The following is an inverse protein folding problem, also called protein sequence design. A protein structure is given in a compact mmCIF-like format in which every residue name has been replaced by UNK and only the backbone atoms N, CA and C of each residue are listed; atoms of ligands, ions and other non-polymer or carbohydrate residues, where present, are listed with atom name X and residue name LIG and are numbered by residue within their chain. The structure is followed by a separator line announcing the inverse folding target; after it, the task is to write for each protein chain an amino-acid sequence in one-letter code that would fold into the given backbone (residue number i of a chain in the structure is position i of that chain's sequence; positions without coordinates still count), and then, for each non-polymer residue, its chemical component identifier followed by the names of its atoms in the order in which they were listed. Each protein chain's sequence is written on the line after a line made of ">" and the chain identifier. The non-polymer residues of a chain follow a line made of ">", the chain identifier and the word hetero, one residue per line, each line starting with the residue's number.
data_IF_950590668978
#
_entry.id   IF_950590668978
#
_cell.length_a   1.000
_cell.length_b   1.000
_cell.length_c   1.000
_cell.angle_alpha   90.00
_cell.angle_beta   90.00
_cell.angle_gamma   90.00
#
_symmetry.space_group_name_H-M   'P 1'
#
loop_
_entity.id
_entity.type
_entity.pdbx_description
1 polymer ?
#
# COMPACT_ATOMS: atom_id res chain seq x y z
N UNK A 1 -1.94 -16.80 11.29
CA UNK A 1 -3.27 -17.92 11.48
C UNK A 1 -3.31 -17.93 10.10
N UNK A 2 -4.03 -18.94 9.72
CA UNK A 2 -3.96 -19.73 8.36
C UNK A 2 -4.89 -19.24 7.23
N UNK A 3 -5.61 -18.11 8.05
CA UNK A 3 -6.61 -17.22 7.63
C UNK A 3 -6.16 -15.66 7.26
N UNK A 4 -4.97 -15.36 7.78
CA UNK A 4 -5.06 -14.30 7.60
C UNK A 4 -4.87 -13.29 6.49
N UNK A 5 -5.55 -12.15 5.79
CA UNK A 5 -5.60 -11.82 4.32
C UNK A 5 -4.58 -10.60 4.61
N UNK A 6 -3.02 -10.79 3.31
CA UNK A 6 -2.23 -9.78 3.28
C UNK A 6 -2.22 -8.69 2.57
N UNK A 7 -2.00 -7.53 2.82
CA UNK A 7 -1.54 -6.53 1.40
C UNK A 7 0.06 -6.29 1.42
N UNK A 8 0.77 -6.41 0.46
CA UNK A 8 1.96 -6.10 0.46
C UNK A 8 2.55 -4.99 -1.00
N UNK A 9 2.94 -4.02 0.00
CA UNK A 9 2.60 -2.36 -0.84
C UNK A 9 3.99 -2.07 -1.17
N UNK A 10 4.54 -1.53 -2.31
CA UNK A 10 5.93 -0.90 -1.57
C UNK A 10 5.86 0.45 -2.83
N UNK A 11 6.07 1.43 -2.84
CA UNK A 11 6.65 2.66 -3.75
C UNK A 11 6.71 2.53 -5.83
N UNK A 12 7.14 1.89 -5.54
CA UNK A 12 7.51 1.17 -6.87
C UNK A 12 7.30 -0.46 -8.02
N UNK A 13 7.04 -0.04 -9.06
CA UNK A 13 6.51 -1.51 -9.34
C UNK A 13 7.68 -2.50 -9.40
N UNK A 14 9.10 -1.93 -9.57
CA UNK A 14 10.11 -3.02 -9.28
C UNK A 14 10.66 -3.89 -7.93
N UNK A 15 9.88 -2.78 -7.18
CA UNK A 15 9.87 -3.47 -5.74
C UNK A 15 8.88 -4.37 -5.34
N UNK A 16 7.71 -3.82 -5.69
CA UNK A 16 6.62 -5.07 -5.66
C UNK A 16 6.90 -6.08 -6.76
N UNK A 17 7.67 -6.00 -7.50
CA UNK A 17 8.05 -7.26 -8.55
C UNK A 17 8.88 -8.25 -7.65
N UNK A 18 10.09 -7.45 -6.92
CA UNK A 18 11.26 -8.16 -6.11
C UNK A 18 9.91 -8.85 -4.99
N UNK A 19 8.69 -8.03 -4.16
CA UNK A 19 8.37 -8.83 -3.64
C UNK A 19 7.50 -10.37 -4.08
N UNK A 20 7.18 -10.03 -4.91
CA UNK A 20 6.14 -11.13 -6.44
C UNK A 20 7.47 -11.97 -6.22
N UNK A 21 8.81 -11.98 -6.36
CA UNK A 21 9.77 -12.70 -6.66
C UNK A 21 10.26 -13.93 -5.54
N UNK A 22 9.69 -13.23 -4.43
CA UNK A 22 10.24 -14.04 -3.00
C UNK A 22 8.84 -14.58 -2.93
N UNK A 23 7.36 -14.55 -3.37
CA UNK A 23 6.58 -15.58 -3.10
C UNK A 23 6.28 -16.56 -3.70
N UNK A 24 6.66 -16.26 -5.25
CA UNK A 24 6.98 -17.17 -5.77
C UNK A 24 8.35 -18.10 -5.53
N UNK A 25 9.62 -17.95 -5.07
CA UNK A 25 10.53 -18.87 -4.87
C UNK A 25 10.06 -19.94 -3.19
N UNK A 26 8.60 -19.18 -2.76
CA UNK A 26 8.46 -19.78 -1.41
C UNK A 26 6.86 -20.08 -1.37
N UNK A 27 6.42 -20.65 -2.84
CA UNK A 27 5.63 -21.33 -3.76
C UNK A 27 4.04 -20.52 -2.87
N UNK A 28 4.09 -19.53 -2.36
CA UNK A 28 2.94 -18.26 -2.16
C UNK A 28 2.57 -17.83 -2.82
N UNK A 29 0.82 -18.29 -3.49
CA UNK A 29 0.09 -17.90 -4.28
C UNK A 29 -0.61 -16.46 -3.92
N UNK A 30 -0.63 -15.38 -5.19
CA UNK A 30 -0.87 -14.10 -4.57
C UNK A 30 -1.44 -13.39 -5.87
N UNK A 31 -2.36 -12.21 -6.07
CA UNK A 31 -2.77 -11.69 -6.94
C UNK A 31 -1.68 -10.59 -7.15
N UNK A 32 -1.46 -9.97 -8.18
CA UNK A 32 -0.59 -8.42 -8.49
C UNK A 32 -2.06 -7.57 -8.86
N UNK A 33 -1.79 -6.06 -7.77
CA UNK A 33 -2.80 -5.22 -8.75
C UNK A 33 -1.69 -4.25 -9.70
N UNK A 34 -2.38 -4.46 -10.93
CA UNK A 34 -1.03 -3.47 -11.52
C UNK A 34 -1.74 -4.12 -13.06
N UNK A 35 -0.66 -3.07 -14.11
CA UNK A 35 -0.83 -3.16 -15.61
C UNK A 35 0.07 -4.65 -16.13
N UNK A 36 -0.25 -4.68 -17.08
CA UNK A 36 0.70 -5.92 -18.18
C UNK A 36 2.18 -4.71 -18.27
N UNK A 37 2.32 -3.61 -18.59
CA UNK A 37 2.96 -2.63 -18.85
C UNK A 37 4.02 -2.17 -17.98
N UNK A 38 3.92 -2.56 -16.67
CA UNK A 38 4.16 -1.61 -15.23
C UNK A 38 4.72 -3.01 -14.31
N UNK A 39 4.45 -4.28 -14.83
CA UNK A 39 4.78 -5.49 -13.89
C UNK A 39 5.34 -6.21 -15.01
N UNK A 40 6.84 -6.93 -14.56
CA UNK A 40 7.87 -8.21 -15.18
C UNK A 40 6.66 -9.07 -15.56
N UNK A 41 7.19 -9.15 -16.80
CA UNK A 41 6.35 -10.54 -17.80
C UNK A 41 6.22 -12.20 -16.68
N UNK A 42 7.12 -12.54 -15.76
CA UNK A 42 7.07 -13.12 -15.00
C UNK A 42 5.98 -13.50 -13.94
N UNK A 43 5.39 -12.35 -13.85
CA UNK A 43 3.71 -12.07 -12.71
C UNK A 43 2.44 -11.78 -13.62
N UNK A 44 3.04 -12.33 -15.22
CA UNK A 44 1.61 -11.23 -15.61
C UNK A 44 0.02 -12.26 -15.19
N UNK A 45 1.16 -13.23 -15.20
CA UNK A 45 -0.77 -14.74 -14.84
C UNK A 45 -1.28 -14.75 -13.21
N UNK A 46 -0.29 -13.32 -12.52
CA UNK A 46 -0.87 -13.39 -10.91
C UNK A 46 -1.55 -11.86 -10.74
N UNK A 47 -2.00 -11.27 -12.12
CA UNK A 47 -2.62 -10.16 -12.74
C UNK A 47 -3.90 -9.79 -12.25
N UNK A 48 -4.67 -9.22 -11.52
CA UNK A 48 -5.74 -9.77 -10.93
C UNK A 48 -6.62 -9.52 -12.04
N UNK A 49 -6.52 -8.47 -13.59
CA UNK A 49 -7.42 -8.80 -14.49
C UNK A 49 -6.72 -10.46 -15.52
N UNK A 50 -5.49 -10.82 -15.01
CA UNK A 50 -5.66 -12.07 -16.11
C UNK A 50 -6.35 -13.14 -15.43
N UNK A 51 -6.30 -13.15 -13.85
CA UNK A 51 -6.77 -14.04 -12.65
C UNK A 51 -8.44 -14.01 -13.09
N UNK A 52 -8.70 -12.87 -13.20
CA UNK A 52 -10.78 -13.17 -13.46
C UNK A 52 -11.16 -13.18 -14.62
N UNK A 53 -10.15 -13.11 -15.89
CA UNK A 53 -10.51 -13.01 -16.93
C UNK A 53 -11.59 -14.13 -17.41
N UNK A 54 -11.78 -15.41 -17.12
CA UNK A 54 -12.27 -16.28 -17.29
C UNK A 54 -13.61 -16.25 -16.36
N UNK A 55 -13.87 -15.14 -15.02
CA UNK A 55 -15.27 -15.07 -14.61
C UNK A 55 -15.89 -14.36 -15.35
N UNK A 56 -17.43 -14.91 -15.48
CA UNK A 56 -18.55 -14.50 -16.30
C UNK A 56 -19.24 -14.02 -15.26
N UNK A 57 -19.54 -13.26 -14.33
CA UNK A 57 -20.07 -12.76 -12.90
C UNK A 57 -19.33 -12.18 -11.94
N UNK A 58 -20.12 -11.23 -11.36
CA UNK A 58 -19.60 -10.11 -10.43
C UNK A 58 -19.04 -10.92 -9.43
N UNK A 59 -19.90 -11.92 -9.13
CA UNK A 59 -19.38 -12.73 -7.36
C UNK A 59 -18.75 -13.55 -8.19
N UNK A 60 -18.12 -13.83 -9.29
CA UNK A 60 -16.89 -15.33 -9.46
C UNK A 60 -15.62 -13.73 -9.42
N UNK A 61 -15.54 -12.59 -9.67
CA UNK A 61 -15.00 -11.41 -9.46
C UNK A 61 -14.13 -11.45 -8.14
N UNK A 62 -15.56 -11.26 -7.91
CA UNK A 62 -15.68 -10.81 -6.21
C UNK A 62 -14.84 -12.07 -5.21
N UNK A 63 -15.22 -13.42 -5.21
CA UNK A 63 -14.43 -14.50 -5.26
C UNK A 63 -13.40 -14.99 -5.16
N UNK A 64 -12.69 -14.46 -6.28
CA UNK A 64 -11.36 -14.53 -6.41
C UNK A 64 -10.43 -13.85 -5.78
N UNK A 65 -11.24 -12.37 -5.50
CA UNK A 65 -10.77 -11.45 -4.91
C UNK A 65 -10.63 -11.89 -3.21
N UNK A 66 -11.94 -12.47 -2.55
CA UNK A 66 -11.67 -12.49 -1.44
C UNK A 66 -10.96 -14.15 -0.81
N UNK A 67 -11.01 -14.91 -1.98
CA UNK A 67 -10.25 -16.06 -1.99
C UNK A 67 -8.89 -15.88 -1.57
N UNK A 68 -7.60 -14.64 -2.00
CA UNK A 68 -6.37 -14.73 -2.33
C UNK A 68 -6.12 -14.26 -0.78
N UNK A 69 -5.20 -14.90 -0.17
CA UNK A 69 -4.48 -14.48 0.92
C UNK A 69 -3.61 -13.47 0.54
N UNK A 70 -2.81 -13.46 -0.64
CA UNK A 70 -1.71 -12.31 -0.73
C UNK A 70 -2.09 -11.65 -1.68
N UNK A 71 -2.37 -10.07 -1.58
CA UNK A 71 -2.37 -9.41 -2.88
C UNK A 71 -1.09 -8.13 -2.76
N UNK A 72 -0.72 -8.03 -3.51
CA UNK A 72 0.89 -7.25 -4.11
C UNK A 72 0.19 -6.07 -4.97
N UNK A 73 0.35 -4.76 -4.42
CA UNK A 73 0.83 -3.51 -5.21
C UNK A 73 1.27 -2.16 -4.89
N UNK A 74 1.60 -1.40 -6.21
CA UNK A 74 1.93 -0.26 -5.85
C UNK A 74 0.66 0.63 -4.82
N UNK A 75 1.31 1.44 -3.84
CA UNK A 75 0.25 2.40 -3.35
C UNK A 75 -0.32 3.12 -4.42
N UNK A 76 0.11 3.84 -5.40
CA UNK A 76 -0.77 4.46 -6.36
C UNK A 76 -1.67 3.82 -7.18
N UNK A 77 -1.32 2.30 -7.38
CA UNK A 77 -2.10 1.43 -8.15
C UNK A 77 -3.32 0.93 -7.34
N UNK A 78 -3.13 0.62 -6.12
CA UNK A 78 -3.91 0.59 -4.86
C UNK A 78 -5.24 2.01 -5.03
N UNK A 79 -4.57 3.06 -5.01
CA UNK A 79 -5.50 4.36 -4.59
C UNK A 79 -6.02 4.55 -5.65
N UNK A 80 -5.75 4.19 -6.79
CA UNK A 80 -6.71 4.23 -7.92
C UNK A 80 -7.79 2.98 -8.25
N UNK A 81 -7.74 1.85 -7.26
CA UNK A 81 -8.59 1.02 -7.27
C UNK A 81 -9.25 0.44 -5.80
N UNK A 82 -9.65 1.74 -5.28
CA UNK A 82 -10.09 1.82 -3.91
C UNK A 82 -11.34 0.96 -3.53
N UNK A 83 -12.23 0.98 -4.81
CA UNK A 83 -13.39 0.29 -4.90
C UNK A 83 -13.62 -1.65 -4.07
N UNK A 84 -12.02 -2.25 -4.59
CA UNK A 84 -11.34 -3.12 -3.91
C UNK A 84 -11.36 -3.45 -2.71
N UNK A 85 -11.44 -2.50 -1.84
CA UNK A 85 -12.01 -2.64 -0.48
C UNK A 85 -13.13 -2.19 0.21
N UNK A 86 -14.12 -2.29 -0.96
CA UNK A 86 -15.58 -2.75 -1.15
C UNK A 86 -16.06 -4.89 -1.21
N UNK A 87 -15.07 -4.80 -1.64
CA UNK A 87 -14.95 -6.61 -1.77
C UNK A 87 -14.22 -6.82 -1.09
N UNK A 88 -13.35 -6.95 -0.45
CA UNK A 88 -11.86 -7.47 0.29
C UNK A 88 -11.56 -6.72 1.40
N UNK A 89 -11.35 -7.08 2.84
CA UNK A 89 -10.71 -6.21 3.48
C UNK A 89 -9.53 -7.23 4.50
N UNK A 90 -8.54 -6.50 4.45
CA UNK A 90 -7.15 -7.12 4.91
C UNK A 90 -6.60 -6.83 6.46
N UNK A 91 -5.98 -8.20 7.22
CA UNK A 91 -5.83 -8.28 8.47
C UNK A 91 -4.52 -6.98 8.36
N UNK A 92 -3.86 -7.02 7.55
CA UNK A 92 -2.43 -6.65 7.84
C UNK A 92 -2.07 -6.27 6.14
N UNK A 93 -1.65 -4.95 6.40
CA UNK A 93 -0.79 -4.09 5.36
C UNK A 93 0.72 -4.24 6.06
N UNK A 94 1.58 -4.70 4.70
CA UNK A 94 2.70 -4.36 4.81
C UNK A 94 3.73 -3.29 3.89
N UNK A 95 3.86 -2.31 4.20
CA UNK A 95 4.39 -1.47 3.57
C UNK A 95 6.19 -1.46 3.51
N UNK A 96 7.01 -1.80 2.52
CA UNK A 96 8.37 -1.80 1.78
C UNK A 96 8.61 -0.05 1.62
N UNK A 97 9.58 0.09 1.84
CA UNK A 97 9.88 1.64 1.14
C UNK A 97 9.04 2.52 1.87
N UNK A 98 8.99 2.38 2.81
CA UNK A 98 7.78 3.48 3.50
C UNK A 98 8.17 4.67 3.57
N UNK A 99 9.64 5.11 3.45
CA UNK A 99 10.22 6.21 4.14
C UNK A 99 10.21 6.70 2.51
N UNK A 100 10.26 6.58 1.31
CA UNK A 100 10.00 7.12 -0.08
C UNK A 100 8.71 7.31 -0.47
N UNK A 101 7.46 6.99 0.17
CA UNK A 101 6.26 7.55 0.11
C UNK A 101 5.69 8.85 0.67
N UNK A 102 4.81 9.78 0.56
CA UNK A 102 4.23 10.94 0.74
C UNK A 102 3.28 10.70 2.05
N UNK A 103 3.05 11.60 2.86
CA UNK A 103 2.28 10.48 3.80
C UNK A 103 0.77 11.23 2.74
N UNK A 104 0.41 11.74 2.31
CA UNK A 104 -0.80 11.86 1.40
C UNK A 104 -1.09 10.60 0.84
N UNK A 105 -0.46 9.90 0.26
CA UNK A 105 -0.27 8.62 -0.55
C UNK A 105 -1.11 7.70 0.52
N UNK A 106 -0.39 7.80 1.36
CA UNK A 106 -0.44 6.42 2.42
C UNK A 106 -2.18 6.49 2.97
N UNK A 107 -2.16 8.25 3.39
CA UNK A 107 -3.59 8.27 4.08
C UNK A 107 -5.17 7.85 3.67
N UNK A 108 -5.41 7.98 2.29
CA UNK A 108 -6.50 6.76 1.58
C UNK A 108 -6.31 6.07 1.81
N UNK A 109 -5.16 5.04 1.86
CA UNK A 109 -4.81 3.42 1.94
C UNK A 109 -5.76 3.30 3.51
N UNK A 110 -4.95 4.37 4.52
CA UNK A 110 -5.33 4.13 6.22
C UNK A 110 -7.36 4.46 6.78
N UNK A 111 -7.23 5.41 5.64
CA UNK A 111 -8.54 5.44 6.12
C UNK A 111 -9.65 5.15 4.80
N UNK A 112 -9.30 3.74 4.36
CA UNK A 112 -9.62 3.11 3.39
C UNK A 112 -10.74 2.22 4.19
N UNK A 113 -12.36 2.40 3.74
CA UNK A 113 -13.64 1.65 4.63
C UNK A 113 -13.97 0.76 3.41
N UNK A 114 -14.38 -0.64 4.26
CA UNK A 114 -15.27 -1.86 3.67
C UNK A 114 -16.82 -1.47 4.06
N UNK A 115 -17.65 -1.40 3.95
CA UNK A 115 -18.92 -0.83 4.88
C UNK A 115 -18.65 0.01 5.71
N UNK A 116 -18.96 -0.07 7.32
CA UNK A 116 -18.70 0.81 8.62
C UNK A 116 -17.22 0.25 8.85
N UNK A 117 -16.39 -0.49 8.92
CA UNK A 117 -15.20 -0.94 9.21
C UNK A 117 -14.13 -0.46 8.03
N UNK A 118 -12.66 -0.67 9.10
CA UNK A 118 -11.50 -0.35 8.45
C UNK A 118 -11.33 -1.61 7.10
N UNK A 119 -10.77 -1.24 5.98
CA UNK A 119 -10.79 -1.89 5.45
C UNK A 119 -9.41 -3.05 5.16
N UNK A 120 -7.88 -2.16 6.13
CA UNK A 120 -6.90 -2.68 6.67
C UNK A 120 -6.82 -2.64 7.77
N UNK A 121 -6.71 -3.73 8.89
CA UNK A 121 -7.18 -3.10 10.38
C UNK A 121 -5.90 -3.07 10.75
N UNK A 122 -4.50 -3.19 10.39
CA UNK A 122 -2.99 -3.14 11.06
C UNK A 122 -2.35 -2.82 9.42
N UNK A 123 -1.07 -2.03 9.92
CA UNK A 123 -0.22 -1.48 9.06
C UNK A 123 1.24 -1.72 9.69
N UNK A 124 2.11 -2.12 8.77
CA UNK A 124 3.55 -2.52 9.20
C UNK A 124 3.99 -1.48 8.28
N UNK A 125 5.34 -0.64 8.59
CA UNK A 125 5.67 -0.06 7.79
C UNK A 125 7.19 -0.10 7.94
N UNK A 126 7.58 -0.15 6.44
CA UNK A 126 9.21 -0.42 6.40
C UNK A 126 9.97 0.20 5.69
N UNK A 127 11.08 1.01 6.00
CA UNK A 127 12.18 1.90 5.35
C UNK A 127 13.05 2.31 6.17
N UNK A 128 14.04 2.74 5.61
CA UNK A 128 15.06 3.51 5.81
C UNK A 128 15.36 5.03 5.57
N UNK A 129 15.10 6.06 6.77
CA UNK A 129 15.11 7.46 6.16
C UNK A 129 16.49 7.80 6.25
N UNK A 130 17.37 7.29 6.16
CA UNK A 130 18.74 7.30 6.03
C UNK A 130 19.06 7.35 4.07
N UNK A 131 18.05 6.79 3.53
CA UNK A 131 18.19 6.21 2.06
C UNK A 131 17.36 8.03 1.30
N UNK A 132 17.35 8.06 -0.03
CA UNK A 132 16.55 8.53 -0.73
C UNK A 132 15.32 9.10 -0.41
N UNK A 133 15.15 10.21 -0.08
CA UNK A 133 13.54 10.88 0.44
C UNK A 133 13.03 10.56 -0.96
N UNK A 134 11.48 10.56 -0.48
CA UNK A 134 10.54 10.76 -1.58
C UNK A 134 10.78 11.92 -2.53
N UNK A 135 9.92 10.97 -3.84
CA UNK A 135 10.11 12.73 -4.87
C UNK A 135 8.74 13.39 -4.50
N UNK A 136 9.68 15.23 -4.29
CA UNK A 136 8.98 15.93 -4.06
C UNK A 136 8.66 16.97 -5.62
N UNK A 137 7.74 17.42 -6.08
CA UNK A 137 7.15 17.88 -6.82
C UNK A 137 7.12 19.74 -6.25
N UNK A 138 6.52 19.59 -4.94
CA UNK A 138 5.79 21.06 -4.47
C UNK A 138 6.97 21.60 -4.10
N UNK A 139 6.75 22.76 -4.07
CA UNK A 139 7.61 23.72 -3.08
C UNK A 139 7.68 23.77 -1.79
N UNK A 140 8.32 24.30 -1.21
CA UNK A 140 7.94 24.19 0.83
C UNK A 140 6.93 25.43 0.94
N UNK A 141 6.72 26.04 0.17
CA UNK A 141 5.33 27.31 0.67
C UNK A 141 3.93 26.47 0.31
N UNK A 142 4.06 25.62 -1.09
CA UNK A 142 2.56 25.09 -1.65
C UNK A 142 2.74 23.43 -0.34
N UNK A 143 3.62 23.35 0.44
CA UNK A 143 3.54 22.25 0.68
C UNK A 143 3.19 22.37 2.30
N UNK A 144 3.77 23.81 2.84
CA UNK A 144 3.53 23.50 4.76
C UNK A 144 2.19 23.94 5.06
N UNK A 145 2.47 22.54 5.85
CA UNK A 145 1.25 23.01 6.56
C UNK A 145 0.62 24.21 8.17
N UNK A 146 -0.46 24.11 8.16
CA UNK A 146 -0.87 25.56 8.91
C UNK A 146 -2.05 25.46 9.85
N UNK A 147 -2.72 24.52 9.31
CA UNK A 147 -4.11 24.06 10.49
C UNK A 147 -3.44 23.51 12.25
N UNK A 148 -3.59 24.27 12.70
CA UNK A 148 -3.42 23.67 14.07
C UNK A 148 -3.81 22.43 14.53
N UNK A 149 -5.04 21.62 13.98
CA UNK A 149 -4.62 20.13 14.44
C UNK A 149 -3.63 19.43 13.86
N UNK A 150 -3.39 19.55 12.22
CA UNK A 150 -2.56 19.11 12.07
C UNK A 150 -1.14 19.08 12.56
N UNK A 151 -0.52 20.37 12.78
CA UNK A 151 0.58 20.41 13.36
C UNK A 151 0.62 20.04 14.79
N UNK A 152 -0.57 20.12 15.56
CA UNK A 152 -0.42 19.25 16.87
C UNK A 152 -0.33 17.55 17.03
N UNK A 153 -0.61 17.31 15.66
CA UNK A 153 0.27 15.20 15.43
C UNK A 153 1.20 15.53 14.96
N UNK A 154 1.91 16.88 15.09
CA UNK A 154 3.72 16.95 14.02
C UNK A 154 3.61 16.94 12.27
N UNK A 155 2.36 16.74 11.80
CA UNK A 155 2.55 16.95 10.70
C UNK A 155 2.97 18.51 10.19
N UNK A 156 3.97 19.15 9.63
CA UNK A 156 4.11 20.73 9.13
C UNK A 156 4.37 20.49 7.94
N UNK A 157 5.27 19.86 6.78
CA UNK A 157 4.89 19.70 5.80
C UNK A 157 4.43 18.45 5.09
N UNK A 158 3.90 18.43 4.07
CA UNK A 158 3.30 17.69 3.10
C UNK A 158 4.32 16.56 2.21
N UNK A 159 5.68 17.40 1.98
CA UNK A 159 6.74 16.56 1.45
C UNK A 159 7.09 15.76 2.33
N UNK A 160 7.10 15.18 3.51
CA UNK A 160 7.90 14.11 4.62
C UNK A 160 6.59 12.93 4.21
N UNK A 161 7.14 11.61 4.79
CA UNK A 161 6.85 10.47 4.20
C UNK A 161 6.09 10.38 5.89
N UNK A 162 4.88 9.53 5.64
CA UNK A 162 4.50 9.09 7.29
C UNK A 162 5.75 8.41 8.15
N UNK A 163 6.58 7.64 7.46
CA UNK A 163 7.38 6.79 8.54
C UNK A 163 8.01 7.85 9.18
N UNK A 164 9.17 8.67 8.50
CA UNK A 164 9.50 9.60 9.25
C UNK A 164 8.92 10.61 10.39
N UNK A 165 7.33 11.00 9.75
CA UNK A 165 6.86 11.51 11.26
C UNK A 165 6.72 11.22 12.43
N UNK A 166 6.57 9.33 12.50
CA UNK A 166 6.22 8.61 13.11
C UNK A 166 8.11 8.13 14.22
N UNK A 167 8.79 8.31 13.03
CA UNK A 167 10.13 7.98 13.48
C UNK A 167 10.46 9.19 14.53
N UNK A 168 10.20 10.66 14.34
CA UNK A 168 10.36 11.58 14.56
C UNK A 168 9.50 11.80 16.22
N UNK A 169 8.44 11.56 15.94
CA UNK A 169 7.29 11.38 17.32
C UNK A 169 7.68 10.43 18.19
N UNK A 170 8.37 9.44 18.02
CA UNK A 170 8.58 8.31 18.76
C UNK A 170 10.38 8.48 19.49
N UNK A 171 10.79 9.48 18.51
CA UNK A 171 12.50 9.88 19.30
C UNK A 171 11.74 11.14 20.29
N UNK A 172 11.15 11.66 20.29
CA UNK A 172 10.82 12.45 21.63
C UNK A 172 10.28 12.01 22.71
N UNK A 173 10.06 10.99 22.71
CA UNK A 173 9.36 10.21 23.89
C UNK A 173 10.18 9.28 24.96
N UNK A 174 11.18 8.95 23.90
CA UNK A 174 12.51 8.38 24.83
C UNK A 174 13.73 9.37 25.29
N UNK A 175 13.78 10.38 25.44
CA UNK A 175 14.14 12.08 25.30
C UNK A 175 13.87 12.45 26.78
#
# INVERSE_FOLDING_TARGET
>A
EADTSILLLSYTNRAVDEICSKLKEQSIDFIRIGSEISCDKAYHANLLRNKIQQCRTGDAVAGTLKDARVVCATTAALNSNVNLFKIKRFDLAIVDEASQILEPHLLGLMCARSGNADAISRFVLIGDHKQLPAVVQQTEAESRVTEPELLSIGLTDCRRSLFERLLSSFKTVDG
#
